data_IF_195874276435
#
_entry.id   IF_195874276435
#
_cell.length_a   1.000
_cell.length_b   1.000
_cell.length_c   1.000
_cell.angle_alpha   90.00
_cell.angle_beta   90.00
_cell.angle_gamma   90.00
#
_symmetry.space_group_name_H-M   'P 1'
#
loop_
_entity.id
_entity.type
_entity.pdbx_description
1 polymer ?
#
# COMPACT_ATOMS: atom_id res chain seq x y z
N UNK A 1 25.13 -18.66 11.87
CA UNK A 1 24.32 -18.54 10.75
C UNK A 1 23.45 -17.83 11.73
N UNK A 2 23.15 -16.48 11.10
CA UNK A 2 22.44 -15.49 11.23
C UNK A 2 20.67 -15.58 11.34
N UNK A 3 20.06 -15.62 11.62
CA UNK A 3 18.39 -16.15 11.37
C UNK A 3 18.03 -15.44 10.27
N UNK A 4 17.66 -16.47 9.37
CA UNK A 4 17.40 -15.77 8.22
C UNK A 4 16.11 -14.69 7.68
N UNK A 5 16.53 -13.31 7.99
CA UNK A 5 15.21 -11.54 7.80
C UNK A 5 14.29 -12.45 7.47
N UNK A 6 13.37 -12.33 8.00
CA UNK A 6 12.08 -12.71 7.14
C UNK A 6 11.21 -11.36 6.82
N UNK A 7 12.02 -11.02 5.41
CA UNK A 7 10.90 -9.97 4.63
C UNK A 7 9.71 -10.08 4.27
N UNK A 8 8.84 -8.83 4.90
CA UNK A 8 7.62 -9.22 4.17
C UNK A 8 7.34 -7.95 3.47
N UNK A 9 6.47 -8.01 1.92
CA UNK A 9 6.13 -7.05 1.03
C UNK A 9 4.92 -7.12 1.52
N UNK A 10 5.04 -5.26 2.17
CA UNK A 10 3.57 -4.75 2.45
C UNK A 10 2.52 -4.76 1.47
N UNK A 11 2.70 -4.82 0.45
CA UNK A 11 1.78 -4.06 -1.11
C UNK A 11 2.29 -5.03 -2.11
N UNK A 12 1.29 -5.46 -2.82
CA UNK A 12 1.35 -6.41 -4.48
C UNK A 12 -0.12 -6.63 -4.86
N UNK A 13 -0.29 -7.06 -5.75
CA UNK A 13 -1.63 -6.95 -6.14
C UNK A 13 -2.01 -8.56 -7.01
N UNK A 14 -2.67 -8.91 -7.31
CA UNK A 14 -3.02 -9.85 -8.06
C UNK A 14 -4.17 -9.54 -8.96
N UNK A 15 -4.39 -10.17 -10.00
CA UNK A 15 -5.75 -10.40 -10.70
C UNK A 15 -5.54 -11.29 -11.84
N UNK A 16 -7.16 -11.45 -12.24
CA UNK A 16 -7.43 -11.95 -13.66
C UNK A 16 -8.55 -11.31 -14.23
N UNK A 17 -7.85 -11.28 -15.37
CA UNK A 17 -8.86 -10.10 -16.51
C UNK A 17 -9.97 -11.05 -16.68
N UNK A 18 -9.77 -12.36 -16.66
CA UNK A 18 -10.71 -12.91 -17.57
C UNK A 18 -12.07 -13.13 -16.60
N UNK A 19 -11.78 -12.72 -14.85
CA UNK A 19 -13.09 -12.52 -13.52
C UNK A 19 -13.63 -11.35 -13.66
N UNK A 20 -12.57 -10.12 -13.86
CA UNK A 20 -12.47 -8.84 -13.33
C UNK A 20 -11.98 -8.08 -14.44
N UNK A 21 -12.14 -6.64 -15.04
CA UNK A 21 -11.33 -5.97 -15.61
C UNK A 21 -10.50 -5.02 -14.55
N UNK A 22 -10.10 -4.66 -15.20
CA UNK A 22 -8.72 -3.62 -14.43
C UNK A 22 -9.02 -2.56 -15.07
N UNK A 23 -10.01 -1.17 -14.74
CA UNK A 23 -9.96 -0.15 -15.56
C UNK A 23 -9.10 1.13 -15.79
N UNK A 24 -8.34 1.29 -14.37
CA UNK A 24 -7.44 1.51 -14.78
C UNK A 24 -6.07 1.39 -15.50
N UNK A 25 -6.23 0.42 -16.02
CA UNK A 25 -5.24 -0.30 -17.18
C UNK A 25 -5.50 0.20 -18.36
N UNK A 26 -5.25 1.33 -18.84
CA UNK A 26 -5.91 2.28 -19.81
C UNK A 26 -4.06 3.34 -20.17
N UNK A 27 -4.10 3.06 -21.58
CA UNK A 27 -3.00 3.57 -22.65
C UNK A 27 -1.83 2.72 -23.05
N UNK A 28 -1.24 3.13 -23.52
CA UNK A 28 0.15 1.99 -24.10
C UNK A 28 1.14 1.73 -23.56
N UNK A 29 0.99 2.66 -22.43
CA UNK A 29 2.40 2.56 -21.19
C UNK A 29 1.64 1.10 -20.32
N UNK A 30 0.59 1.44 -19.93
CA UNK A 30 -0.36 -0.32 -18.51
C UNK A 30 -0.26 -1.13 -19.77
N UNK A 31 -0.05 -1.12 -21.23
CA UNK A 31 -0.54 -2.44 -21.66
C UNK A 31 0.46 -3.89 -21.16
N UNK A 32 1.52 -3.39 -20.65
CA UNK A 32 2.33 -4.98 -20.23
C UNK A 32 1.35 -5.50 -18.98
N UNK A 33 0.40 -4.72 -18.49
CA UNK A 33 0.05 -5.24 -17.22
C UNK A 33 -1.57 -5.58 -17.46
N UNK A 34 -1.81 -5.53 -18.96
CA UNK A 34 -3.19 -6.39 -19.62
C UNK A 34 -3.03 -7.95 -19.51
N UNK A 35 -2.57 -8.59 -18.73
CA UNK A 35 -2.74 -9.80 -18.40
C UNK A 35 -3.43 -10.44 -17.29
N UNK A 36 -3.17 -12.18 -17.03
CA UNK A 36 -3.10 -11.89 -15.67
C UNK A 36 -1.80 -12.47 -14.51
N UNK A 37 -2.41 -11.78 -13.37
CA UNK A 37 -1.00 -12.23 -12.25
C UNK A 37 -1.62 -12.85 -11.36
N UNK A 38 -1.06 -14.37 -11.12
CA UNK A 38 -1.53 -14.69 -9.84
C UNK A 38 -0.27 -15.05 -9.09
N UNK A 39 -0.54 -15.69 -7.49
CA UNK A 39 -0.01 -16.30 -6.45
C UNK A 39 1.26 -17.01 -7.25
N UNK A 40 0.93 -17.80 -8.60
CA UNK A 40 1.98 -18.50 -9.58
C UNK A 40 3.18 -18.14 -9.76
N UNK A 41 2.79 -16.36 -9.96
CA UNK A 41 3.90 -15.85 -10.85
C UNK A 41 4.59 -14.89 -10.01
N UNK A 42 4.07 -14.69 -8.89
CA UNK A 42 4.38 -13.94 -7.43
C UNK A 42 5.23 -14.60 -6.42
N UNK A 43 4.99 -15.58 -6.24
CA UNK A 43 5.90 -16.85 -5.61
C UNK A 43 7.30 -17.10 -6.33
N UNK A 44 7.96 -16.93 -7.15
CA UNK A 44 9.21 -17.11 -7.51
C UNK A 44 10.10 -15.92 -7.52
N UNK A 45 9.40 -15.04 -7.83
CA UNK A 45 9.89 -13.68 -7.99
C UNK A 45 10.09 -13.64 -5.88
N UNK A 46 8.70 -13.41 -5.19
CA UNK A 46 9.55 -13.30 -3.71
C UNK A 46 10.08 -14.34 -3.15
N UNK A 47 10.58 -15.54 -3.56
CA UNK A 47 11.55 -16.28 -3.50
C UNK A 47 12.63 -16.12 -3.25
N UNK A 48 13.26 -15.51 -4.62
CA UNK A 48 14.52 -14.90 -5.46
C UNK A 48 14.92 -13.74 -4.13
N UNK A 49 14.21 -13.11 -3.51
CA UNK A 49 14.18 -11.91 -2.95
C UNK A 49 14.17 -11.89 -1.67
N UNK A 50 14.63 -13.51 -1.36
CA UNK A 50 13.90 -13.73 0.16
C UNK A 50 12.65 -12.87 1.21
N UNK A 51 11.47 -13.07 0.62
CA UNK A 51 10.34 -12.60 0.72
C UNK A 51 9.35 -13.68 0.99
N UNK A 52 9.41 -13.78 2.84
CA UNK A 52 8.00 -14.48 2.89
C UNK A 52 6.98 -14.71 3.50
N UNK A 53 6.98 -13.54 3.42
CA UNK A 53 5.64 -12.97 3.80
C UNK A 53 4.74 -11.38 2.88
N UNK A 54 3.60 -11.69 2.69
CA UNK A 54 3.12 -10.63 1.56
C UNK A 54 1.74 -9.66 2.39
N UNK A 55 1.82 -8.74 1.90
CA UNK A 55 0.09 -8.14 2.33
C UNK A 55 -0.34 -7.91 0.42
N UNK A 56 -1.26 -8.70 0.52
CA UNK A 56 -2.40 -8.73 -0.78
C UNK A 56 -3.66 -7.39 -0.65
N UNK A 57 -3.00 -5.99 -1.63
CA UNK A 57 -4.40 -5.46 -1.19
C UNK A 57 -4.87 -5.31 -2.85
N UNK A 58 -6.34 -4.87 -2.41
CA UNK A 58 -7.56 -4.99 -3.66
C UNK A 58 -6.76 -3.82 -4.59
N UNK A 59 -7.32 -4.07 -5.80
CA UNK A 59 -7.12 -3.28 -7.12
C UNK A 59 -8.95 -2.79 -7.89
N UNK A 60 -9.74 -3.29 -7.61
CA UNK A 60 -10.82 -2.07 -8.13
C UNK A 60 -11.85 -2.28 -6.80
N UNK A 61 -12.75 -1.09 -7.24
CA UNK A 61 -13.92 -0.97 -6.13
C UNK A 61 -15.11 -1.30 -5.88
N UNK A 62 -15.12 -2.80 -6.04
CA UNK A 62 -16.45 -3.68 -6.26
C UNK A 62 -16.61 -4.66 -4.94
N UNK A 63 -17.27 -5.11 -4.27
CA UNK A 63 -17.63 -5.77 -3.16
C UNK A 63 -17.35 -7.06 -3.21
N UNK A 64 -17.24 -7.81 -4.13
CA UNK A 64 -16.99 -9.43 -4.61
C UNK A 64 -15.08 -9.54 -4.29
N UNK A 65 -14.48 -7.78 -4.76
CA UNK A 65 -13.16 -8.43 -4.73
C UNK A 65 -12.24 -8.75 -3.07
N UNK A 66 -12.92 -8.25 -2.20
CA UNK A 66 -12.59 -8.84 -0.98
C UNK A 66 -13.06 -9.87 -0.39
N UNK A 67 -13.61 -10.45 -0.31
CA UNK A 67 -13.95 -11.96 -0.25
C UNK A 67 -12.98 -12.83 -0.98
N UNK A 68 -12.82 -12.42 -2.74
CA UNK A 68 -12.23 -13.44 -3.06
C UNK A 68 -10.77 -13.29 -2.89
N UNK A 69 -10.37 -12.08 -2.23
CA UNK A 69 -8.66 -12.39 -1.83
C UNK A 69 -8.55 -12.66 -0.73
N UNK A 70 -9.58 -13.11 0.49
CA UNK A 70 -9.84 -13.51 1.60
C UNK A 70 -9.29 -15.21 1.36
N UNK A 71 -10.28 -15.57 0.51
CA UNK A 71 -10.45 -16.64 -0.15
C UNK A 71 -8.87 -17.53 -0.50
N UNK A 72 -8.19 -16.71 -1.43
CA UNK A 72 -6.91 -16.76 -1.87
C UNK A 72 -5.58 -16.57 -0.49
N UNK A 73 -6.23 -15.70 0.21
CA UNK A 73 -5.10 -16.24 1.13
C UNK A 73 -5.24 -17.14 2.40
N UNK A 74 -6.50 -17.65 2.28
CA UNK A 74 -6.59 -18.99 3.16
C UNK A 74 -5.48 -20.44 2.56
N UNK A 75 -5.46 -19.65 0.82
CA UNK A 75 -4.97 -20.91 0.67
C UNK A 75 -3.57 -21.11 0.21
N UNK A 76 -2.79 -19.96 0.38
CA UNK A 76 -2.09 -19.33 -0.09
C UNK A 76 -0.76 -18.94 1.22
N UNK A 77 -0.33 -19.58 2.10
CA UNK A 77 0.60 -19.43 2.73
C UNK A 77 1.66 -18.33 2.60
N UNK A 78 2.13 -17.72 1.41
CA UNK A 78 2.57 -16.31 1.10
C UNK A 78 1.82 -15.34 1.82
N UNK A 79 0.49 -15.30 1.32
CA UNK A 79 -0.08 -14.07 1.65
C UNK A 79 -0.65 -14.25 3.37
N UNK A 80 0.05 -13.19 4.26
CA UNK A 80 0.02 -13.09 5.61
C UNK A 80 -1.08 -12.07 5.99
N UNK A 81 -1.51 -11.21 4.84
CA UNK A 81 -2.75 -10.35 5.01
C UNK A 81 -2.96 -10.01 3.98
N UNK A 82 -4.53 -9.27 4.14
CA UNK A 82 -5.35 -8.72 2.84
C UNK A 82 -5.66 -7.05 3.02
N UNK A 83 -5.32 -6.42 2.66
CA UNK A 83 -6.07 -5.13 2.48
C UNK A 83 -7.37 -4.47 1.65
N UNK A 84 -8.25 -5.26 1.94
CA UNK A 84 -9.70 -5.26 1.20
C UNK A 84 -10.11 -4.19 0.69
N UNK A 85 -11.40 -3.62 0.44
CA UNK A 85 -12.52 -2.57 0.06
C UNK A 85 -13.70 -2.48 0.50
N UNK A 86 -14.19 -1.71 0.98
CA UNK A 86 -15.80 -1.82 1.39
C UNK A 86 -15.95 -0.36 0.93
N UNK A 87 -17.28 -0.01 0.83
CA UNK A 87 -17.64 1.29 0.48
C UNK A 87 -17.63 2.01 2.05
N UNK A 88 -17.33 3.14 2.13
CA UNK A 88 -17.14 3.77 3.36
C UNK A 88 -18.04 4.53 3.62
N UNK A 89 -19.12 4.85 2.60
CA UNK A 89 -20.24 5.71 2.44
C UNK A 89 -20.98 5.01 3.15
N UNK A 90 -20.87 3.92 3.07
CA UNK A 90 -22.88 3.00 3.36
C UNK A 90 -22.92 3.45 4.89
N UNK A 91 -24.44 3.04 5.40
CA UNK A 91 -24.87 2.80 6.39
C UNK A 91 -24.28 1.92 7.21
N UNK A 92 -24.37 1.11 6.61
CA UNK A 92 -24.15 -0.57 7.19
C UNK A 92 -22.87 -1.27 7.15
N UNK A 93 -21.80 -0.04 6.66
CA UNK A 93 -20.33 -0.32 7.02
C UNK A 93 -19.75 -0.89 8.18
N UNK A 94 -20.32 -1.38 8.92
CA UNK A 94 -19.78 -1.54 10.21
C UNK A 94 -20.07 -3.35 10.20
N UNK A 95 -21.20 -3.48 10.04
CA UNK A 95 -21.78 -4.73 9.89
C UNK A 95 -20.98 -5.49 8.87
N UNK A 96 -21.13 -4.94 7.17
CA UNK A 96 -20.40 -5.28 6.21
C UNK A 96 -18.83 -5.48 6.71
N UNK A 97 -18.13 -5.11 7.61
CA UNK A 97 -16.72 -4.99 7.75
C UNK A 97 -16.63 -6.47 8.87
N UNK A 98 -17.81 -6.62 9.58
CA UNK A 98 -18.01 -7.82 10.64
C UNK A 98 -18.30 -9.07 9.79
N UNK A 99 -19.42 -8.84 8.77
CA UNK A 99 -19.35 -9.85 7.81
C UNK A 99 -17.93 -10.73 6.62
N UNK A 100 -17.37 -9.52 6.52
CA UNK A 100 -15.83 -9.98 5.44
C UNK A 100 -15.19 -10.73 6.62
N UNK A 101 -15.15 -10.48 8.37
CA UNK A 101 -14.13 -11.26 8.88
C UNK A 101 -14.86 -12.73 9.24
N UNK A 102 -16.15 -12.94 9.34
CA UNK A 102 -16.60 -13.75 9.58
C UNK A 102 -16.35 -15.13 7.98
N UNK A 103 -15.89 -14.58 6.90
CA UNK A 103 -15.69 -14.94 5.59
C UNK A 103 -14.56 -16.01 5.85
N UNK A 104 -14.56 -17.75 5.61
CA UNK A 104 -13.37 -18.42 4.96
C UNK A 104 -12.41 -17.10 4.70
N UNK A 105 -11.36 -17.16 5.31
CA UNK A 105 -9.92 -16.51 5.40
C UNK A 105 -10.05 -14.99 5.98
N UNK A 106 -11.27 -14.49 7.14
CA UNK A 106 -11.47 -12.99 7.43
C UNK A 106 -10.22 -12.71 8.29
N UNK A 107 -10.23 -13.60 9.16
CA UNK A 107 -8.98 -13.60 9.66
C UNK A 107 -7.74 -12.99 9.17
N UNK A 108 -7.01 -13.22 7.65
CA UNK A 108 -6.49 -12.30 7.10
C UNK A 108 -6.49 -11.01 6.65
N UNK A 109 -8.25 -10.80 6.57
CA UNK A 109 -8.14 -9.21 6.14
C UNK A 109 -7.71 -7.87 7.73
N UNK A 110 -6.62 -7.09 7.34
CA UNK A 110 -5.81 -6.36 8.19
C UNK A 110 -6.00 -4.91 7.99
N UNK A 111 -6.13 -4.46 6.74
CA UNK A 111 -7.23 -3.43 6.22
C UNK A 111 -8.07 -2.74 5.20
N UNK A 112 -8.09 -1.62 4.78
CA UNK A 112 -9.03 -1.21 3.77
C UNK A 112 -8.66 -0.21 3.36
N UNK A 113 -9.02 -0.46 1.95
CA UNK A 113 -8.39 0.46 0.71
C UNK A 113 -9.37 1.22 0.26
N UNK A 114 -9.44 2.52 -0.31
CA UNK A 114 -10.21 2.82 -1.54
C UNK A 114 -9.81 3.67 -1.88
N UNK A 115 -9.96 4.03 -3.76
CA UNK A 115 -9.17 4.81 -4.73
C UNK A 115 -9.41 5.62 -4.32
N UNK A 116 -8.50 7.17 -3.46
CA UNK A 116 -9.24 7.81 -3.62
C UNK A 116 -8.81 9.30 -4.23
N UNK A 117 -7.28 8.75 -4.77
CA UNK A 117 -6.78 9.05 -6.02
C UNK A 117 -7.39 9.41 -7.06
N UNK A 118 -8.46 8.25 -7.32
CA UNK A 118 -9.85 8.49 -8.10
C UNK A 118 -10.65 9.81 -7.92
N UNK A 119 -11.03 9.99 -6.50
CA UNK A 119 -11.78 11.06 -6.22
C UNK A 119 -11.84 12.08 -7.05
N UNK A 120 -13.13 12.80 -7.32
CA UNK A 120 -13.01 14.05 -7.84
C UNK A 120 -12.85 15.27 -6.80
N UNK A 121 -13.09 14.93 -5.60
CA UNK A 121 -13.50 15.75 -4.43
C UNK A 121 -11.97 15.85 -3.73
N UNK A 122 -10.37 16.36 -3.54
CA UNK A 122 -9.75 16.66 -2.84
C UNK A 122 -9.12 16.52 -1.59
N UNK A 123 -11.11 16.50 -1.11
CA UNK A 123 -11.26 16.80 0.31
C UNK A 123 -12.49 15.42 0.84
N UNK A 124 -12.40 14.07 -0.32
CA UNK A 124 -13.24 13.25 0.18
C UNK A 124 -13.35 12.33 1.11
N UNK A 125 -11.78 12.47 2.12
CA UNK A 125 -11.77 11.51 3.05
C UNK A 125 -12.15 12.78 4.72
N UNK A 126 -12.68 13.79 4.25
CA UNK A 126 -13.53 14.59 4.76
C UNK A 126 -14.78 14.53 5.05
N UNK A 127 -15.64 14.22 4.45
CA UNK A 127 -16.84 14.08 4.08
C UNK A 127 -17.21 13.19 5.23
N UNK A 128 -18.75 13.31 5.73
CA UNK A 128 -18.86 13.09 6.99
C UNK A 128 -19.69 11.23 7.20
N UNK A 129 -20.12 11.14 5.95
CA UNK A 129 -20.58 9.69 5.53
C UNK A 129 -18.73 8.72 5.37
N UNK A 130 -17.60 9.00 5.18
CA UNK A 130 -16.70 8.78 4.78
C UNK A 130 -16.06 8.29 5.84
N UNK A 131 -16.01 9.80 6.62
CA UNK A 131 -15.51 9.63 8.30
C UNK A 131 -15.82 8.88 9.24
N UNK A 132 -17.14 8.93 9.61
CA UNK A 132 -17.92 7.86 9.60
C UNK A 132 -17.65 6.10 9.22
N UNK A 133 -17.30 5.92 7.98
CA UNK A 133 -16.86 4.45 7.38
C UNK A 133 -15.25 4.49 7.96
N UNK A 134 -14.61 5.30 7.82
CA UNK A 134 -13.02 5.41 8.23
C UNK A 134 -12.99 5.21 9.95
N UNK A 135 -13.86 5.56 10.72
CA UNK A 135 -14.37 5.08 12.54
C UNK A 135 -14.70 3.99 12.37
N UNK A 136 -15.44 3.96 11.56
CA UNK A 136 -15.88 1.56 11.56
C UNK A 136 -14.52 0.90 11.22
N UNK A 137 -13.71 1.57 10.42
CA UNK A 137 -12.67 0.61 10.46
C UNK A 137 -11.73 0.35 11.61
N UNK A 138 -11.46 1.73 12.29
CA UNK A 138 -10.63 2.06 13.46
C UNK A 138 -11.02 0.90 14.71
N UNK A 139 -12.88 0.94 14.83
CA UNK A 139 -13.14 0.61 15.70
C UNK A 139 -13.16 -1.32 15.18
N UNK A 140 -13.43 -1.70 13.92
CA UNK A 140 -12.92 -2.96 13.51
C UNK A 140 -11.44 -3.41 14.17
N UNK A 141 -10.83 -2.75 14.23
CA UNK A 141 -9.15 -2.80 14.22
C UNK A 141 -8.37 -3.10 12.99
N UNK A 142 -8.35 -2.11 12.37
CA UNK A 142 -7.98 -2.62 11.18
C UNK A 142 -7.68 -1.64 10.80
N UNK A 143 -6.54 -1.42 9.39
CA UNK A 143 -5.45 -0.17 9.15
C UNK A 143 -7.05 0.48 7.73
N UNK A 144 -6.49 1.72 7.60
CA UNK A 144 -6.53 2.35 6.32
C UNK A 144 -5.63 2.82 5.63
N UNK A 145 -5.86 2.45 4.11
CA UNK A 145 -4.52 2.47 3.32
C UNK A 145 -4.87 3.80 2.37
N UNK A 146 -3.85 4.54 2.26
CA UNK A 146 -4.17 5.67 1.88
C UNK A 146 -3.34 5.81 0.29
N UNK A 147 -4.31 5.48 -0.82
CA UNK A 147 -3.82 5.51 -2.05
C UNK A 147 -4.37 6.95 -2.60
N UNK A 148 -3.56 8.20 -2.88
CA UNK A 148 -3.78 8.97 -3.15
C UNK A 148 -2.47 10.35 -4.11
N UNK A 149 -3.20 11.10 -4.43
CA UNK A 149 -2.23 11.88 -5.66
C UNK A 149 -1.67 13.07 -3.98
N UNK A 150 -0.22 13.74 -4.66
CA UNK A 150 0.26 14.72 -4.01
C UNK A 150 -0.93 16.18 -3.08
N UNK A 151 -1.28 16.53 -4.08
CA UNK A 151 -2.53 17.54 -3.60
C UNK A 151 -3.48 16.83 -2.31
N UNK A 152 -3.80 15.97 -2.51
CA UNK A 152 -4.70 14.69 -1.38
C UNK A 152 -3.99 14.87 -0.05
N UNK A 153 -2.93 14.72 -0.05
CA UNK A 153 -1.97 14.99 1.39
C UNK A 153 -2.79 15.51 2.47
N UNK A 154 -2.72 17.27 1.87
CA UNK A 154 -3.80 18.06 2.79
C UNK A 154 -4.91 17.21 3.82
N UNK A 155 -5.80 16.60 2.99
CA UNK A 155 -7.06 16.06 3.30
C UNK A 155 -6.56 14.55 4.49
N UNK A 156 -5.43 13.86 3.95
CA UNK A 156 -4.98 12.53 4.79
C UNK A 156 -4.58 13.46 5.96
N UNK A 157 -3.61 14.50 6.33
CA UNK A 157 -3.31 15.09 7.35
C UNK A 157 -4.95 15.45 8.45
N UNK A 158 -5.63 16.20 7.73
CA UNK A 158 -7.12 16.41 8.51
C UNK A 158 -7.39 15.20 8.70
N UNK A 159 -7.98 13.95 8.36
CA UNK A 159 -8.17 12.75 8.47
C UNK A 159 -7.69 12.03 9.67
N UNK A 160 -6.04 11.63 9.24
CA UNK A 160 -5.88 11.37 10.39
C UNK A 160 -5.80 12.01 12.04
N UNK A 161 -5.44 13.73 11.93
CA UNK A 161 -5.47 14.17 13.06
C UNK A 161 -7.24 14.04 13.46
N UNK A 162 -8.28 13.63 12.93
CA UNK A 162 -9.72 13.46 13.39
C UNK A 162 -10.29 12.26 13.90
N UNK A 163 -9.42 11.09 13.47
CA UNK A 163 -9.41 10.31 13.80
C UNK A 163 -8.04 9.49 14.07
N UNK A 164 -7.47 9.61 15.60
CA UNK A 164 -6.15 9.54 16.36
C UNK A 164 -6.28 7.75 16.43
N UNK A 165 -7.26 7.13 16.88
CA UNK A 165 -7.28 5.42 17.09
C UNK A 165 -7.03 4.96 15.63
N UNK A 166 -7.68 5.10 14.51
CA UNK A 166 -7.17 4.61 13.18
C UNK A 166 -5.65 4.87 12.56
N UNK A 167 -5.23 3.72 12.36
CA UNK A 167 -3.85 3.47 12.05
C UNK A 167 -3.82 3.67 10.08
N UNK A 168 -3.84 5.02 9.64
CA UNK A 168 -3.65 5.49 8.45
C UNK A 168 -1.93 4.66 7.51
N UNK A 169 -1.87 4.02 6.64
CA UNK A 169 -1.19 3.66 5.88
C UNK A 169 -0.84 4.13 4.47
N UNK A 170 0.31 5.56 4.51
CA UNK A 170 0.47 6.01 3.29
C UNK A 170 1.10 5.15 1.73
N UNK A 171 0.47 5.20 1.26
CA UNK A 171 1.05 3.84 -0.12
C UNK A 171 1.89 4.82 -1.28
N UNK A 172 2.94 4.59 -1.34
CA UNK A 172 4.02 4.86 -2.23
C UNK A 172 4.45 6.50 -2.25
N UNK A 173 4.35 6.54 -0.55
CA UNK A 173 5.07 8.30 -0.44
C UNK A 173 3.63 9.27 -0.56
N UNK A 174 2.79 8.86 -0.92
CA UNK A 174 1.61 9.89 -1.43
C UNK A 174 2.03 10.30 -3.08
N UNK A 175 2.92 9.48 -3.78
CA UNK A 175 3.43 9.31 -5.14
C UNK A 175 3.97 10.91 -5.47
N UNK A 176 4.80 10.93 -4.88
CA UNK A 176 5.80 12.16 -5.30
C UNK A 176 6.12 12.39 -6.62
N UNK A 177 6.28 13.81 -7.34
CA UNK A 177 6.56 13.49 -8.67
C UNK A 177 8.37 13.01 -9.13
N UNK A 178 8.48 12.42 -9.17
CA UNK A 178 9.93 11.71 -9.03
C UNK A 178 10.31 12.42 -10.66
N UNK A 179 9.74 12.16 -11.33
CA UNK A 179 10.16 12.45 -12.55
C UNK A 179 10.33 13.65 -13.21
N UNK A 180 9.57 14.72 -12.25
CA UNK A 180 9.88 15.87 -12.56
C UNK A 180 10.86 16.41 -11.39
N UNK A 181 11.92 15.62 -10.60
CA UNK A 181 12.39 16.05 -9.70
C UNK A 181 11.99 17.36 -8.76
N UNK A 182 10.27 17.74 -8.66
CA UNK A 182 10.09 18.40 -7.20
C UNK A 182 9.87 17.85 -6.17
N UNK A 183 10.27 18.41 -5.27
CA UNK A 183 9.89 18.03 -4.21
C UNK A 183 9.22 18.89 -3.25
N UNK A 184 8.46 20.14 -3.42
CA UNK A 184 7.79 21.09 -3.35
C UNK A 184 6.55 21.55 -4.25
N UNK A 185 4.72 21.26 -3.79
CA UNK A 185 4.72 21.02 -2.49
C UNK A 185 4.75 19.64 -1.57
N UNK A 186 4.82 19.14 -2.04
CA UNK A 186 4.99 17.25 -2.01
C UNK A 186 5.53 16.92 -0.74
N UNK A 187 6.65 17.26 -0.33
CA UNK A 187 7.86 17.18 1.00
C UNK A 187 7.06 18.12 2.27
N UNK A 188 5.99 18.96 1.89
CA UNK A 188 5.59 20.08 3.12
C UNK A 188 4.30 19.56 3.05
N UNK A 189 3.64 18.97 2.45
CA UNK A 189 2.19 17.94 3.21
C UNK A 189 2.68 16.39 3.61
N UNK A 190 3.48 15.67 3.26
CA UNK A 190 4.03 14.89 3.67
C UNK A 190 4.29 14.63 4.78
N UNK A 191 5.25 16.43 5.37
CA UNK A 191 5.51 16.15 6.62
C UNK A 191 4.45 16.42 7.18
N UNK A 192 3.51 17.28 7.15
CA UNK A 192 2.29 17.51 7.55
C UNK A 192 1.72 16.07 8.31
N UNK A 193 1.26 15.38 7.24
CA UNK A 193 0.62 14.19 7.14
C UNK A 193 1.72 12.86 8.30
N UNK A 194 3.01 13.14 8.17
CA UNK A 194 3.59 12.55 9.29
C UNK A 194 4.07 13.36 10.56
N UNK A 195 3.76 14.04 10.69
CA UNK A 195 3.35 14.42 12.26
C UNK A 195 2.48 13.90 13.19
N UNK A 196 1.75 13.30 12.71
CA UNK A 196 0.71 12.69 13.58
C UNK A 196 1.47 11.23 13.80
N UNK A 197 0.95 10.88 14.76
CA UNK A 197 1.46 9.54 15.52
C UNK A 197 0.81 8.45 14.73
N UNK A 198 -0.37 8.18 14.31
CA UNK A 198 -0.76 7.40 14.25
C UNK A 198 -0.57 7.00 12.07
N UNK A 199 0.06 7.96 11.70
CA UNK A 199 0.66 7.69 10.11
C UNK A 199 1.35 6.90 10.26
N UNK A 200 2.00 5.74 9.27
CA UNK A 200 2.61 5.32 8.93
C UNK A 200 2.73 5.39 7.29
N UNK A 201 4.17 4.95 6.58
CA UNK A 201 4.28 5.27 5.21
C UNK A 201 5.05 3.88 4.57
N UNK A 202 4.57 3.38 3.04
CA UNK A 202 5.00 2.45 2.42
C UNK A 202 6.61 3.10 1.75
N UNK A 203 7.52 2.25 1.55
CA UNK A 203 8.34 2.31 0.83
C UNK A 203 8.12 1.46 -0.41
N UNK A 204 7.43 2.43 -1.66
CA UNK A 204 6.41 1.27 -2.73
C UNK A 204 6.34 2.43 -3.57
N UNK A 205 5.98 1.66 -5.03
CA UNK A 205 6.00 2.22 -5.89
C UNK A 205 6.64 3.82 -6.85
N UNK A 206 7.51 3.54 -6.69
CA UNK A 206 8.84 4.54 -6.07
C UNK A 206 9.47 5.05 -7.96
N UNK A 207 8.85 3.71 -8.32
CA UNK A 207 10.17 3.10 -9.81
C UNK A 207 8.89 3.56 -10.84
N UNK A 208 7.73 3.47 -10.62
CA UNK A 208 6.48 3.94 -11.56
C UNK A 208 5.93 5.70 -11.56
N UNK A 209 6.62 6.21 -10.48
CA UNK A 209 6.62 8.06 -10.70
C UNK A 209 8.00 9.08 -10.68
N UNK A 210 8.77 7.82 -11.29
CA UNK A 210 10.10 8.11 -11.61
C UNK A 210 9.89 8.09 -13.59
N UNK A 211 11.17 8.11 -14.24
CA UNK A 211 11.05 8.16 -15.68
C UNK A 211 11.06 6.22 -15.76
N UNK A 212 10.04 5.85 -16.16
CA UNK A 212 9.87 4.94 -16.35
C UNK A 212 10.68 3.71 -17.33
N UNK A 213 11.63 4.53 -18.10
CA UNK A 213 12.85 3.85 -18.86
C UNK A 213 14.21 4.04 -18.66
N UNK A 214 14.15 4.95 -17.75
CA UNK A 214 15.70 5.41 -17.71
C UNK A 214 16.15 6.08 -16.19
N UNK A 215 14.76 5.10 -14.75
CA UNK A 215 15.27 5.97 -13.58
C UNK A 215 16.26 5.39 -12.98
N UNK A 216 17.02 5.96 -11.84
CA UNK A 216 18.17 5.44 -11.46
C UNK A 216 17.86 5.63 -9.73
N UNK A 217 18.51 4.47 -9.03
CA UNK A 217 18.32 4.86 -7.01
C UNK A 217 18.28 6.21 -6.94
N UNK A 218 19.69 6.83 -7.35
CA UNK A 218 19.60 8.10 -7.25
C UNK A 218 18.48 9.02 -7.64
N UNK A 219 18.03 9.11 -8.06
CA UNK A 219 16.63 9.74 -8.71
C UNK A 219 15.46 9.61 -7.64
N UNK A 220 15.39 8.20 -7.06
CA UNK A 220 14.72 8.33 -5.68
C UNK A 220 15.35 8.72 -4.58
N UNK A 221 16.50 8.58 -3.99
CA UNK A 221 16.80 8.73 -2.66
C UNK A 221 16.57 10.28 -2.49
N UNK A 222 16.33 11.33 -2.61
CA UNK A 222 15.55 12.74 -2.35
C UNK A 222 14.07 12.47 -1.47
N UNK A 223 13.17 11.85 -2.31
CA UNK A 223 12.10 11.65 -1.56
C UNK A 223 12.25 10.32 -0.62
N UNK A 224 12.66 9.08 -0.76
CA UNK A 224 13.35 8.02 0.44
C UNK A 224 13.84 9.14 1.45
N UNK A 225 14.73 10.00 1.68
CA UNK A 225 15.23 10.90 2.60
C UNK A 225 14.29 11.77 3.42
N UNK A 226 13.47 12.34 2.38
CA UNK A 226 12.44 12.81 3.36
C UNK A 226 10.92 12.23 3.99
N UNK A 227 11.19 10.72 3.17
CA UNK A 227 10.35 10.16 3.86
C UNK A 227 10.96 9.14 5.36
N UNK A 228 12.20 9.24 5.27
CA UNK A 228 12.86 8.49 6.30
C UNK A 228 12.90 9.13 7.63
N UNK A 229 13.54 10.70 6.78
CA UNK A 229 13.18 11.81 7.98
C UNK A 229 12.44 12.05 8.91
N UNK A 230 10.57 12.13 8.03
CA UNK A 230 9.43 12.52 8.37
C UNK A 230 9.17 11.27 8.85
N UNK A 231 8.68 10.15 9.17
CA UNK A 231 7.91 8.84 9.38
C UNK A 231 9.45 8.67 10.64
N UNK A 232 10.49 8.26 10.36
CA UNK A 232 11.47 7.18 10.77
C UNK A 232 11.08 5.89 10.43
N UNK A 233 11.97 5.22 10.83
CA UNK A 233 12.43 4.02 10.81
C UNK A 233 11.18 2.70 10.29
N UNK A 234 11.13 3.24 11.83
CA UNK A 234 9.71 2.52 12.71
C UNK A 234 8.62 2.72 12.49
N UNK A 235 7.99 3.66 11.32
CA UNK A 235 7.06 3.79 10.76
C UNK A 235 6.99 3.61 9.56
N UNK A 236 8.19 2.92 8.82
CA UNK A 236 8.26 2.70 7.24
C UNK A 236 8.02 1.58 7.02
N UNK A 237 7.42 0.58 6.40
CA UNK A 237 7.40 -0.57 5.36
C UNK A 237 7.74 -0.69 4.73
N UNK A 238 8.63 -1.78 3.64
CA UNK A 238 8.89 -2.28 2.28
C UNK A 238 7.49 -2.51 1.55
N UNK A 239 7.08 -2.39 0.27
CA UNK A 239 6.36 -2.87 -0.67
C UNK A 239 6.62 -3.03 -2.25
N UNK A 240 6.41 -4.02 -2.67
CA UNK A 240 6.74 -4.14 -3.99
C UNK A 240 6.44 -3.18 -5.36
N UNK A 241 4.72 -3.08 -4.71
CA UNK A 241 3.56 -2.72 -6.11
C UNK A 241 4.08 -3.46 -6.87
N UNK A 242 4.27 -4.97 -6.76
CA UNK A 242 4.28 -5.98 -7.91
C UNK A 242 2.77 -5.94 -7.97
N UNK A 243 2.23 -6.66 -9.17
CA UNK A 243 3.02 -6.38 -10.77
C UNK A 243 2.79 -5.27 -11.45
N UNK A 244 2.78 -3.52 -10.35
CA UNK A 244 2.71 -2.64 -11.36
C UNK A 244 4.43 -2.30 -11.31
N UNK A 245 5.04 -2.46 -10.26
CA UNK A 245 6.42 -1.89 -10.73
C UNK A 245 7.20 -2.60 -12.38
N UNK A 246 6.92 -3.50 -12.81
CA UNK A 246 7.41 -4.35 -13.47
C UNK A 246 7.20 -3.48 -14.93
N UNK A 247 6.11 -2.40 -14.50
CA UNK A 247 6.35 -1.29 -15.90
C UNK A 247 7.65 -0.24 -16.17
N UNK A 248 8.63 -0.43 -14.76
CA UNK A 248 9.63 0.28 -14.72
C UNK A 248 10.55 -1.14 -13.96
N UNK A 249 10.44 -1.89 -13.07
CA UNK A 249 11.40 -2.54 -12.64
C UNK A 249 10.87 -3.85 -12.63
N UNK A 250 11.99 -5.03 -12.21
CA UNK A 250 11.79 -5.73 -11.94
C UNK A 250 11.53 -6.03 -10.51
N UNK A 251 10.81 -7.08 -9.70
CA UNK A 251 10.81 -7.27 -8.23
C UNK A 251 12.06 -7.03 -7.62
N UNK A 252 13.26 -7.74 -7.60
CA UNK A 252 14.62 -7.94 -6.80
C UNK A 252 14.98 -6.78 -7.26
N UNK A 253 14.67 -5.74 -8.80
CA UNK A 253 15.70 -4.04 -8.55
C UNK A 253 14.83 -3.25 -7.96
N UNK A 254 13.51 -3.56 -7.59
CA UNK A 254 12.93 -3.36 -6.59
C UNK A 254 13.07 -3.33 -5.00
N UNK A 255 13.33 -4.85 -4.62
CA UNK A 255 13.94 -4.98 -3.46
C UNK A 255 15.24 -4.79 -3.06
N UNK A 256 16.40 -4.45 -4.25
CA UNK A 256 18.02 -4.07 -4.18
C UNK A 256 17.56 -2.23 -4.50
N UNK A 257 16.92 -1.91 -4.52
CA UNK A 257 16.55 -0.32 -4.66
C UNK A 257 15.88 0.44 -3.44
N UNK A 258 15.03 -0.58 -2.58
CA UNK A 258 14.99 -0.07 -1.53
C UNK A 258 16.14 -0.64 -0.38
N UNK A 259 17.42 -1.74 -0.40
CA UNK A 259 17.61 -1.57 0.22
C UNK A 259 19.17 -0.62 0.44
N UNK A 260 19.25 -0.37 -0.89
CA UNK A 260 20.37 1.42 -1.53
C UNK A 260 19.64 2.57 -0.71
N UNK A 261 18.45 2.39 -0.58
CA UNK A 261 17.39 3.77 -0.48
C UNK A 261 18.34 3.93 1.15
N UNK A 262 17.69 2.88 1.92
CA UNK A 262 17.92 2.39 3.55
C UNK A 262 19.37 2.18 3.98
N UNK A 263 19.40 2.67 5.64
CA UNK A 263 20.28 2.50 5.78
C UNK A 263 20.30 0.66 6.69
N UNK A 264 21.18 -0.02 6.83
CA UNK A 264 21.22 -1.31 7.15
C UNK A 264 20.65 -1.38 8.21
N UNK A 265 21.00 -0.40 9.49
CA UNK A 265 20.16 -0.36 10.95
C UNK A 265 18.77 0.16 10.77
N UNK A 266 18.13 -0.10 10.07
CA UNK A 266 16.91 0.40 9.50
C UNK A 266 16.39 -0.83 9.10
N UNK A 267 16.82 -1.90 8.41
CA UNK A 267 16.48 -3.12 7.65
C UNK A 267 15.46 -3.46 8.41
N UNK A 268 15.60 -3.86 9.69
CA UNK A 268 14.37 -4.95 9.95
C UNK A 268 13.30 -4.13 10.87
N UNK A 269 13.32 -2.58 11.02
CA UNK A 269 11.93 -2.47 10.73
C UNK A 269 10.81 -1.96 9.41
N UNK A 270 12.26 -1.78 7.91
CA UNK A 270 11.17 -1.41 7.12
C UNK A 270 11.02 -2.99 6.35
N UNK A 271 11.84 -3.94 6.36
CA UNK A 271 11.25 -4.50 5.70
C UNK A 271 11.00 -6.01 6.50
N UNK A 272 10.46 -5.54 8.13
CA UNK A 272 9.54 -6.56 8.27
C UNK A 272 8.84 -6.46 9.63
N UNK A 273 9.44 -5.19 10.63
CA UNK A 273 8.64 -5.55 11.92
C UNK A 273 7.74 -4.02 11.93
N UNK A 274 7.77 -3.26 11.09
CA UNK A 274 6.58 -2.47 10.97
C UNK A 274 5.29 -2.98 10.15
N UNK A 275 5.39 -3.40 8.89
CA UNK A 275 4.01 -4.35 8.71
C UNK A 275 3.74 -5.79 9.79
N UNK A 276 4.90 -6.46 10.15
CA UNK A 276 4.39 -7.09 11.58
C UNK A 276 3.16 -6.49 12.30
N UNK A 277 3.72 -5.26 12.73
CA UNK A 277 3.22 -4.44 13.80
C UNK A 277 2.17 -3.98 13.25
N UNK A 278 1.93 -3.39 11.92
CA UNK A 278 0.76 -2.65 11.66
C UNK A 278 -0.13 -3.16 11.08
N UNK A 279 0.28 -4.80 10.78
CA UNK A 279 -1.15 -5.64 9.86
C UNK A 279 -1.61 -6.81 10.99
N UNK A 280 -0.81 -6.42 12.00
CA UNK A 280 -0.77 -7.84 12.93
C UNK A 280 -0.29 -9.69 12.43
N UNK A 281 0.62 -9.52 11.72
CA UNK A 281 1.03 -10.54 10.72
C UNK A 281 1.75 -11.68 11.46
#
# INVERSE_FOLDING_TARGET
MGAAVTLVDAHHHVWDLSVRDQDWITGPELQPLRRNFGIADLAPEARAADVTRTVLVQTVTVPEETPEFLALAAEHELIAGVVGWSDLTRPDVAEELARLRELPGGRYLKGIRHQVQGEPDPEWLLRADVRRGLAAVAEAGLSYDLVVLPHQLPACAKAAAALPELTFVLDHLGKPPIASGALEPWATHLRALAAHPNTVCKLSGMVTEADLAFWAVDDLRPYAEVVLESFGPDRMMFGSDWPVCTLAASYGQVVTAARELTGESDHRQLFEATATRVYDL
#
